data_IF_111832560291
#
_entry.id   IF_111832560291
#
_cell.length_a   1.000
_cell.length_b   1.000
_cell.length_c   1.000
_cell.angle_alpha   90.00
_cell.angle_beta   90.00
_cell.angle_gamma   90.00
#
_symmetry.space_group_name_H-M   'P 1'
#
loop_
_entity.id
_entity.type
_entity.pdbx_description
1 polymer ?
#
# COMPACT_ATOMS: atom_id res chain seq x y z
N UNK A 1 -15.73 -13.84 16.33
CA UNK A 1 -17.05 -13.70 14.96
C UNK A 1 -16.49 -12.91 13.82
N UNK A 2 -16.38 -13.10 12.66
CA UNK A 2 -16.08 -12.55 11.27
C UNK A 2 -17.15 -11.20 11.43
N UNK A 3 -16.49 -10.28 11.61
CA UNK A 3 -17.06 -8.78 11.13
C UNK A 3 -17.71 -9.16 9.11
N UNK A 4 -18.69 -7.91 9.38
CA UNK A 4 -19.40 -7.56 7.72
C UNK A 4 -18.43 -6.87 6.68
N UNK A 5 -18.13 -7.32 5.83
CA UNK A 5 -17.96 -6.42 4.56
C UNK A 5 -18.91 -5.81 3.52
N UNK A 6 -19.23 -4.59 3.32
CA UNK A 6 -20.09 -4.72 2.30
C UNK A 6 -19.26 -3.95 0.76
N UNK A 7 -20.04 -5.01 -0.39
CA UNK A 7 -19.15 -4.33 -1.40
C UNK A 7 -19.51 -2.63 -1.87
N UNK A 8 -18.64 -2.00 -2.08
CA UNK A 8 -18.75 -0.55 -2.65
C UNK A 8 -18.52 -0.17 -3.84
N UNK A 9 -17.71 -1.39 -4.24
CA UNK A 9 -17.35 -0.92 -6.17
C UNK A 9 -16.62 -2.23 -6.57
N UNK A 10 -17.22 -2.49 -7.89
CA UNK A 10 -17.20 -3.69 -8.66
C UNK A 10 -16.05 -2.94 -10.00
N UNK A 11 -14.85 -3.20 -9.88
CA UNK A 11 -13.72 -2.87 -10.84
C UNK A 11 -13.86 -3.30 -12.28
N UNK A 12 -13.84 -2.72 -13.31
CA UNK A 12 -14.36 -3.10 -14.75
C UNK A 12 -13.31 -2.13 -15.36
N UNK A 13 -13.20 -2.85 -16.69
CA UNK A 13 -12.01 -2.46 -17.58
C UNK A 13 -10.43 -2.28 -17.15
N UNK A 14 -10.19 -2.79 -16.19
CA UNK A 14 -8.79 -3.22 -15.78
C UNK A 14 -8.25 -3.61 -16.79
N UNK A 15 -6.27 -3.30 -17.53
CA UNK A 15 -5.98 -4.12 -17.98
C UNK A 15 -5.72 -5.51 -17.78
N UNK A 16 -5.45 -6.42 -18.67
CA UNK A 16 -5.48 -7.94 -18.73
C UNK A 16 -3.97 -8.34 -19.07
N UNK A 17 -3.61 -9.24 -18.16
CA UNK A 17 -2.32 -9.87 -18.97
C UNK A 17 -2.55 -10.60 -20.41
N UNK A 18 -1.46 -11.03 -20.78
CA UNK A 18 -0.86 -11.32 -22.01
C UNK A 18 -1.47 -12.74 -22.39
N UNK A 19 -2.08 -13.36 -21.16
CA UNK A 19 -2.98 -14.57 -21.15
C UNK A 19 -4.15 -14.92 -21.33
N UNK A 20 -4.82 -12.99 -21.09
CA UNK A 20 -5.95 -13.24 -21.37
C UNK A 20 -6.92 -12.61 -20.26
N UNK A 21 -6.06 -13.18 -18.86
CA UNK A 21 -7.09 -13.35 -17.36
C UNK A 21 -6.38 -11.57 -17.12
N UNK A 22 -7.69 -11.35 -15.92
CA UNK A 22 -7.05 -10.09 -15.38
C UNK A 22 -5.85 -10.12 -14.21
N UNK A 23 -5.72 -9.51 -13.84
CA UNK A 23 -4.66 -9.12 -12.37
C UNK A 23 -5.32 -8.63 -11.20
N UNK A 24 -4.40 -9.07 -10.17
CA UNK A 24 -4.90 -8.86 -9.02
C UNK A 24 -4.51 -7.18 -8.33
N UNK A 25 -5.76 -6.68 -8.55
CA UNK A 25 -5.59 -5.16 -7.82
C UNK A 25 -5.28 -4.58 -6.66
N UNK A 26 -3.68 -4.98 -6.57
CA UNK A 26 -2.81 -4.98 -5.45
C UNK A 26 -3.02 -3.55 -4.53
N UNK A 27 -3.37 -2.71 -5.15
CA UNK A 27 -3.80 -1.50 -4.26
C UNK A 27 -4.69 -0.30 -5.08
N UNK A 28 -6.25 -0.18 -4.54
CA UNK A 28 -7.37 0.75 -4.69
C UNK A 28 -7.27 1.84 -4.25
N UNK A 29 -6.67 3.08 -4.96
CA UNK A 29 -7.27 4.19 -4.00
C UNK A 29 -8.41 4.78 -4.63
N UNK A 30 -9.14 5.16 -3.69
CA UNK A 30 -10.36 5.89 -3.70
C UNK A 30 -10.02 7.69 -3.29
N UNK A 31 -10.00 8.19 -3.88
CA UNK A 31 -9.61 10.03 -3.47
C UNK A 31 -11.55 10.77 -3.77
N UNK A 32 -11.29 11.92 -3.60
CA UNK A 32 -12.33 12.49 -3.56
C UNK A 32 -13.25 12.22 -4.75
N UNK A 33 -12.71 12.76 -6.17
CA UNK A 33 -13.13 12.41 -7.32
C UNK A 33 -12.68 11.54 -8.60
N UNK A 34 -11.72 10.64 -7.94
CA UNK A 34 -10.96 9.53 -8.85
C UNK A 34 -10.67 8.32 -7.90
N UNK A 35 -10.76 7.34 -8.90
CA UNK A 35 -9.93 5.65 -8.30
C UNK A 35 -8.93 5.70 -8.95
N UNK A 36 -7.67 4.79 -8.27
CA UNK A 36 -6.58 4.50 -8.73
C UNK A 36 -6.39 3.08 -8.70
N UNK A 37 -5.89 2.61 -9.73
CA UNK A 37 -5.68 1.00 -9.30
C UNK A 37 -4.32 0.34 -9.60
N UNK A 38 -3.58 -0.20 -8.72
CA UNK A 38 -1.88 -1.24 -9.20
C UNK A 38 -2.59 -2.08 -9.40
N UNK A 39 -1.77 -3.14 -10.52
CA UNK A 39 -1.84 -3.98 -10.52
C UNK A 39 -0.28 -4.44 -11.14
N UNK A 40 0.46 -5.58 -10.59
CA UNK A 40 1.46 -6.04 -10.71
C UNK A 40 1.46 -7.35 -11.78
N UNK A 41 2.52 -7.56 -12.57
CA UNK A 41 2.56 -8.08 -13.70
C UNK A 41 4.06 -8.80 -13.86
N UNK A 42 3.95 -10.28 -14.18
CA UNK A 42 5.35 -10.64 -14.88
C UNK A 42 5.92 -10.98 -13.62
N UNK A 43 5.85 -11.86 -12.52
CA UNK A 43 6.51 -11.54 -10.82
C UNK A 43 7.13 -10.01 -10.58
N UNK A 44 5.81 -9.25 -10.74
CA UNK A 44 5.94 -7.89 -10.51
C UNK A 44 7.41 -6.92 -10.85
N UNK A 45 7.76 -7.72 -12.35
CA UNK A 45 8.45 -7.00 -13.22
C UNK A 45 8.49 -5.67 -13.73
N UNK A 46 6.73 -5.21 -13.94
CA UNK A 46 6.35 -3.88 -14.11
C UNK A 46 4.94 -4.03 -13.40
N UNK A 47 4.38 -3.15 -13.38
CA UNK A 47 2.82 -2.43 -12.74
C UNK A 47 2.26 -1.82 -13.80
N UNK A 48 1.22 -1.75 -13.56
CA UNK A 48 0.20 -0.56 -14.33
C UNK A 48 -0.21 0.11 -13.12
N UNK A 49 -0.81 1.53 -13.48
CA UNK A 49 -1.39 1.86 -12.42
C UNK A 49 -2.73 3.18 -13.61
N UNK A 50 -3.89 2.13 -13.41
CA UNK A 50 -4.80 2.71 -13.50
C UNK A 50 -5.87 4.02 -13.21
N UNK A 51 -6.44 4.53 -13.73
CA UNK A 51 -7.29 5.40 -13.16
C UNK A 51 -8.63 5.63 -13.79
N UNK A 52 -9.64 5.46 -13.08
CA UNK A 52 -11.19 6.00 -13.10
C UNK A 52 -12.04 6.92 -12.66
N UNK A 53 -13.03 7.75 -13.10
CA UNK A 53 -13.76 8.43 -12.88
C UNK A 53 -14.63 8.04 -11.55
N UNK A 54 -15.00 8.79 -10.39
CA UNK A 54 -15.89 8.64 -9.32
C UNK A 54 -17.34 8.86 -9.84
N UNK A 55 -18.58 8.43 -9.53
CA UNK A 55 -19.83 9.09 -9.88
C UNK A 55 -19.76 10.11 -9.21
N UNK A 56 -20.58 11.09 -9.75
CA UNK A 56 -20.63 12.35 -9.10
C UNK A 56 -21.75 12.48 -7.77
N UNK A 57 -22.53 11.69 -7.78
CA UNK A 57 -23.78 11.45 -6.78
C UNK A 57 -23.07 9.93 -5.88
N UNK A 58 -22.16 10.00 -5.59
CA UNK A 58 -21.70 8.94 -5.12
C UNK A 58 -22.49 9.24 -3.30
N UNK A 59 -22.90 7.96 -2.47
CA UNK A 59 -23.22 7.93 -1.19
C UNK A 59 -22.54 6.81 -0.61
N UNK A 60 -22.27 6.19 0.51
CA UNK A 60 -20.59 6.02 1.13
C UNK A 60 -21.69 4.34 1.51
N UNK A 61 -22.83 4.54 0.85
CA UNK A 61 -23.34 2.84 0.82
C UNK A 61 -23.98 2.25 0.02
N UNK A 62 -23.55 3.02 -1.41
CA UNK A 62 -23.74 2.34 -2.53
C UNK A 62 -22.65 1.19 -3.01
N UNK A 63 -23.50 0.70 -4.11
CA UNK A 63 -22.77 -0.35 -4.59
C UNK A 63 -22.37 0.09 -6.27
N UNK A 64 -21.18 0.77 -6.53
CA UNK A 64 -20.71 1.50 -8.36
C UNK A 64 -19.75 0.28 -8.75
N UNK A 65 -20.06 0.67 -10.01
CA UNK A 65 -19.04 -0.06 -10.70
C UNK A 65 -18.42 1.40 -11.42
N UNK A 66 -16.81 0.91 -11.18
CA UNK A 66 -15.71 1.95 -11.76
C UNK A 66 -15.28 1.25 -12.94
N UNK A 67 -15.53 2.00 -14.16
CA UNK A 67 -14.89 1.47 -15.20
C UNK A 67 -13.43 2.27 -15.68
N UNK A 68 -12.48 1.12 -15.86
CA UNK A 68 -10.78 1.95 -16.13
C UNK A 68 -10.67 1.54 -17.16
N UNK A 69 -11.22 1.37 -18.62
CA UNK A 69 -10.95 1.47 -19.96
C UNK A 69 -11.13 2.87 -20.49
N UNK A 70 -11.58 4.16 -19.58
CA UNK A 70 -11.81 5.22 -20.25
C UNK A 70 -10.79 6.28 -20.39
N UNK A 71 -9.58 5.58 -19.68
CA UNK A 71 -7.87 5.87 -19.90
C UNK A 71 -7.42 5.22 -20.16
N UNK A 72 -6.00 5.34 -20.85
CA UNK A 72 -5.07 4.54 -20.56
C UNK A 72 -4.30 4.47 -19.22
N UNK A 73 -3.57 3.08 -19.25
CA UNK A 73 -3.08 2.89 -17.79
C UNK A 73 -1.21 3.52 -18.10
N UNK A 74 -0.52 3.86 -17.04
CA UNK A 74 0.48 4.01 -16.90
C UNK A 74 1.16 2.78 -16.52
N UNK A 75 2.15 3.11 -17.19
CA UNK A 75 3.11 1.63 -17.30
C UNK A 75 4.52 1.80 -16.38
N UNK A 76 4.80 0.82 -15.34
CA UNK A 76 5.25 0.95 -14.42
C UNK A 76 6.76 0.16 -14.53
N UNK A 77 7.88 0.07 -15.53
CA UNK A 77 8.94 -1.04 -15.01
C UNK A 77 9.82 -0.74 -14.45
N UNK A 78 10.16 -2.03 -13.55
CA UNK A 78 10.95 -1.90 -12.53
C UNK A 78 10.81 -1.52 -11.49
N UNK A 79 9.58 -1.33 -10.69
CA UNK A 79 8.82 -0.81 -9.66
C UNK A 79 9.02 -1.75 -8.89
N UNK A 80 8.76 -3.01 -9.22
CA UNK A 80 8.35 -4.05 -8.11
C UNK A 80 6.82 -4.10 -7.44
N UNK A 81 6.60 -4.94 -6.43
CA UNK A 81 5.50 -5.49 -6.31
C UNK A 81 5.72 -4.65 -4.93
N UNK A 82 4.76 -3.80 -5.07
CA UNK A 82 4.25 -2.71 -3.52
C UNK A 82 2.72 -2.98 -3.57
N UNK A 83 2.61 -2.43 -2.57
CA UNK A 83 0.41 -1.69 -1.96
C UNK A 83 0.53 -0.37 -1.66
N UNK A 84 1.69 0.20 -2.29
CA UNK A 84 1.77 1.56 -1.74
C UNK A 84 1.28 2.62 -2.95
N UNK A 85 0.46 3.06 -2.78
CA UNK A 85 0.15 4.24 -3.73
C UNK A 85 -0.87 5.07 -2.93
N UNK A 86 -0.33 6.50 -2.75
CA UNK A 86 -0.70 7.36 -1.54
C UNK A 86 -0.73 8.65 -2.36
N UNK A 87 -2.13 9.44 -2.56
CA UNK A 87 -2.39 10.61 -3.33
C UNK A 87 -2.47 12.16 -2.20
N UNK A 88 -1.24 13.09 -3.01
CA UNK A 88 -1.38 14.63 -1.78
C UNK A 88 -1.17 14.79 -2.58
N UNK A 89 -1.23 16.23 -2.42
CA UNK A 89 -0.53 17.84 -3.63
C UNK A 89 0.51 18.43 -2.80
N UNK A 90 1.06 18.73 -3.59
CA UNK A 90 2.38 19.79 -2.80
C UNK A 90 2.26 20.98 -4.24
N UNK A 91 2.47 22.31 -3.88
CA UNK A 91 2.93 23.32 -4.80
C UNK A 91 1.69 23.32 -5.70
N UNK A 92 0.46 22.77 -5.73
CA UNK A 92 -0.88 23.05 -6.38
C UNK A 92 -0.78 21.77 -7.63
N UNK A 93 0.27 20.63 -6.96
CA UNK A 93 0.54 19.51 -7.90
C UNK A 93 0.21 17.90 -7.03
N UNK A 94 -0.71 17.17 -7.92
CA UNK A 94 -1.22 15.88 -6.94
C UNK A 94 0.56 14.99 -7.20
N UNK A 95 0.50 14.45 -6.51
CA UNK A 95 1.65 13.71 -6.75
C UNK A 95 0.93 12.13 -6.07
N UNK A 96 1.85 11.02 -6.07
CA UNK A 96 1.84 9.57 -5.75
C UNK A 96 3.18 10.03 -4.79
N UNK A 97 3.10 8.62 -3.78
CA UNK A 97 4.06 7.71 -3.07
C UNK A 97 3.98 6.80 -3.67
N UNK A 98 4.83 6.01 -4.51
CA UNK A 98 4.80 4.66 -5.01
C UNK A 98 5.74 3.72 -4.75
N UNK A 99 5.30 2.22 -4.03
CA UNK A 99 6.93 1.74 -4.41
C UNK A 99 7.69 1.61 -5.62
N UNK A 100 8.77 1.40 -5.48
CA UNK A 100 9.67 1.57 -6.62
C UNK A 100 11.44 0.66 -6.11
N UNK A 101 11.93 0.71 -7.25
CA UNK A 101 13.17 -0.30 -7.34
C UNK A 101 12.91 -1.91 -6.96
N UNK A 102 12.25 -2.32 -8.00
CA UNK A 102 12.13 -3.93 -7.78
C UNK A 102 13.14 -4.31 -7.48
N UNK A 103 13.54 -5.36 -6.53
CA UNK A 103 14.68 -6.75 -6.49
C UNK A 103 14.39 -7.77 -6.09
N UNK A 104 14.70 -9.22 -6.68
CA UNK A 104 14.57 -10.13 -6.05
C UNK A 104 14.74 -10.14 -4.67
N UNK A 105 14.70 -10.48 -3.65
CA UNK A 105 14.29 -10.15 -2.11
C UNK A 105 14.44 -10.99 -1.64
N UNK A 106 13.99 -12.22 -1.99
CA UNK A 106 12.81 -13.41 -1.54
C UNK A 106 13.29 -14.89 -2.28
N UNK A 107 14.23 -14.44 -3.87
CA UNK A 107 14.01 -16.30 -4.45
C UNK A 107 15.19 -17.01 -3.37
N UNK A 108 16.18 -16.92 -2.78
CA UNK A 108 17.12 -17.71 -2.28
C UNK A 108 16.39 -18.18 -0.85
N UNK A 109 15.63 -17.54 -0.64
CA UNK A 109 15.39 -17.71 0.97
C UNK A 109 13.93 -17.99 0.94
N UNK A 110 12.92 -17.47 -0.04
CA UNK A 110 11.77 -18.33 0.36
C UNK A 110 11.07 -18.70 -1.31
N UNK A 111 11.80 -19.12 -2.35
CA UNK A 111 11.26 -19.50 -3.76
C UNK A 111 10.21 -18.75 -4.36
N UNK A 112 10.59 -17.11 -3.89
CA UNK A 112 9.68 -16.04 -4.70
C UNK A 112 10.69 -15.46 -5.35
N UNK A 113 9.81 -15.87 -6.66
CA UNK A 113 10.25 -14.78 -7.94
C UNK A 113 10.03 -13.55 -7.96
N UNK A 114 8.98 -12.89 -7.47
CA UNK A 114 8.77 -11.70 -6.95
C UNK A 114 9.91 -10.44 -6.71
N UNK A 115 9.51 -9.54 -7.73
CA UNK A 115 11.07 -8.18 -7.82
C UNK A 115 9.66 -7.77 -6.74
N UNK A 116 10.43 -7.24 -5.28
CA UNK A 116 9.51 -6.19 -4.19
C UNK A 116 10.22 -4.91 -4.05
N UNK A 117 9.03 -4.13 -3.81
CA UNK A 117 9.64 -2.94 -4.29
C UNK A 117 10.25 -2.35 -2.47
N UNK A 118 11.85 -1.67 -2.81
CA UNK A 118 12.77 -1.33 -1.63
C UNK A 118 12.86 -0.11 -1.57
N UNK A 119 12.22 0.95 -2.24
CA UNK A 119 12.35 2.29 -2.45
C UNK A 119 10.82 2.74 -2.34
N UNK A 120 10.72 4.34 -2.01
CA UNK A 120 9.46 4.63 -2.20
C UNK A 120 9.52 5.88 -3.02
N UNK A 121 8.98 6.29 -4.66
CA UNK A 121 9.02 7.13 -5.13
C UNK A 121 8.14 8.08 -5.48
N UNK A 122 8.37 9.58 -5.70
CA UNK A 122 7.25 10.52 -5.75
C UNK A 122 6.86 10.66 -6.99
N UNK A 123 5.61 10.34 -7.93
CA UNK A 123 5.39 10.92 -9.57
C UNK A 123 4.11 11.20 -9.47
N UNK A 124 3.85 11.72 -10.28
CA UNK A 124 2.22 12.32 -11.12
C UNK A 124 1.89 11.29 -11.86
N UNK A 125 0.30 10.75 -12.03
CA UNK A 125 0.24 9.78 -12.80
C UNK A 125 -0.06 10.82 -14.07
N UNK A 126 0.68 10.10 -15.61
CA UNK A 126 0.37 10.72 -16.86
C UNK A 126 -0.12 9.38 -17.20
N UNK A 127 -1.43 9.39 -17.96
CA UNK A 127 -2.06 9.07 -19.29
C UNK A 127 -1.34 8.04 -20.50
N UNK A 128 -0.89 6.66 -20.14
CA UNK A 128 -0.31 6.02 -21.54
C UNK A 128 1.45 6.15 -21.32
N UNK A 129 1.66 6.74 -20.22
CA UNK A 129 3.30 7.31 -20.09
C UNK A 129 3.51 5.92 -19.61
N UNK A 130 5.12 5.27 -19.73
CA UNK A 130 5.50 4.19 -19.76
C UNK A 130 6.77 4.99 -18.93
N UNK A 131 7.39 4.67 -17.84
CA UNK A 131 8.45 4.03 -17.55
C UNK A 131 9.34 2.77 -17.92
N UNK A 132 10.32 2.89 -18.37
CA UNK A 132 10.84 1.91 -18.90
C UNK A 132 11.89 1.35 -17.55
N UNK A 133 12.22 1.66 -16.69
CA UNK A 133 13.06 1.30 -15.78
C UNK A 133 12.53 2.34 -14.51
N UNK A 134 12.81 1.99 -12.86
CA UNK A 134 13.06 2.84 -11.68
C UNK A 134 13.79 4.02 -12.07
N UNK A 135 14.78 3.69 -12.25
CA UNK A 135 16.11 4.98 -12.60
C UNK A 135 15.46 6.17 -13.28
N UNK A 136 14.74 6.01 -14.02
CA UNK A 136 14.00 7.19 -15.29
C UNK A 136 13.06 7.76 -14.04
N UNK A 137 12.08 7.48 -12.63
CA UNK A 137 11.75 8.13 -11.96
C UNK A 137 12.84 9.01 -10.73
N UNK A 138 13.13 10.92 -11.07
CA UNK A 138 13.73 11.27 -10.54
C UNK A 138 13.65 11.34 -8.58
N UNK A 139 12.51 11.37 -8.60
CA UNK A 139 12.21 11.93 -7.23
C UNK A 139 12.29 10.36 -6.35
N UNK A 140 13.17 9.90 -5.51
CA UNK A 140 13.00 8.85 -4.98
C UNK A 140 13.60 8.84 -3.15
N UNK A 141 13.00 8.60 -2.61
CA UNK A 141 13.36 7.98 -0.88
C UNK A 141 14.60 6.40 -0.90
N UNK A 142 15.88 6.81 -1.09
CA UNK A 142 17.23 6.17 -0.90
C UNK A 142 17.14 5.81 0.41
N UNK A 143 18.51 4.62 0.63
CA UNK A 143 18.70 4.25 1.45
C UNK A 143 18.06 4.25 3.07
N UNK A 144 16.39 3.39 2.52
CA UNK A 144 15.75 3.36 3.75
C UNK A 144 15.82 2.41 4.79
N UNK A 145 17.19 1.51 4.40
CA UNK A 145 17.67 0.65 5.61
C UNK A 145 18.44 1.70 6.72
N UNK A 146 18.05 2.96 6.55
CA UNK A 146 18.45 3.39 7.60
C UNK A 146 17.21 4.50 8.16
N UNK A 147 15.73 3.78 8.12
CA UNK A 147 15.06 4.57 8.31
C UNK A 147 14.79 4.96 9.88
N UNK A 148 16.01 4.92 10.88
CA UNK A 148 15.42 4.91 12.18
C UNK A 148 16.16 6.41 12.30
N UNK A 149 15.89 7.12 11.93
CA UNK A 149 16.84 8.71 11.94
C UNK A 149 17.82 8.81 12.17
N UNK A 150 18.86 7.63 11.99
CA UNK A 150 20.07 7.88 12.19
C UNK A 150 20.81 7.20 10.98
N UNK A 151 21.88 6.96 10.66
CA UNK A 151 22.77 6.47 9.97
C UNK A 151 22.90 5.35 9.82
N UNK A 152 22.81 4.64 11.25
CA UNK A 152 23.02 3.36 10.87
C UNK A 152 21.97 2.61 10.76
N UNK A 153 22.62 1.42 9.77
CA UNK A 153 22.08 0.35 8.79
C UNK A 153 20.59 -0.36 9.26
N UNK A 154 19.70 -1.19 9.17
CA UNK A 154 19.00 -1.32 10.22
C UNK A 154 18.78 -3.34 9.17
N UNK A 155 19.95 -3.23 8.56
CA UNK A 155 20.03 -4.50 7.46
C UNK A 155 19.36 -4.33 6.23
N UNK A 156 19.60 -5.89 5.62
CA UNK A 156 18.40 -5.68 4.42
C UNK A 156 17.48 -5.20 4.00
N UNK A 157 16.87 -4.62 3.26
CA UNK A 157 15.40 -4.58 2.87
C UNK A 157 14.73 -5.58 1.87
N UNK A 158 13.94 -6.40 2.61
CA UNK A 158 13.17 -7.18 1.83
C UNK A 158 11.85 -6.48 1.35
N UNK A 159 11.16 -5.50 1.45
CA UNK A 159 9.80 -4.96 0.74
C UNK A 159 9.86 -3.79 2.01
N UNK A 160 9.03 -2.66 0.87
CA UNK A 160 8.71 -1.27 1.64
C UNK A 160 7.37 -0.85 1.36
N UNK A 161 6.66 -0.34 2.03
CA UNK A 161 5.17 -0.49 2.28
C UNK A 161 5.26 1.26 2.99
N UNK A 162 4.05 2.05 2.61
CA UNK A 162 3.74 3.32 3.08
C UNK A 162 2.49 3.84 3.37
N UNK A 163 2.24 4.75 4.13
CA UNK A 163 0.95 5.21 4.35
C UNK A 163 0.85 7.02 4.73
N UNK A 164 0.15 7.55 4.09
CA UNK A 164 0.01 8.86 4.67
C UNK A 164 -1.06 9.07 5.71
N UNK A 165 -1.03 9.74 5.99
CA UNK A 165 -2.24 10.25 6.94
C UNK A 165 -3.12 11.23 6.25
N UNK A 166 -4.65 11.35 6.83
CA UNK A 166 -5.47 11.82 5.83
C UNK A 166 -5.34 13.09 5.54
N UNK A 167 -4.36 13.71 6.30
CA UNK A 167 -4.38 15.21 6.60
C UNK A 167 -3.19 15.57 5.63
N UNK A 168 -2.51 14.70 5.29
CA UNK A 168 -1.56 14.68 4.01
C UNK A 168 -0.38 14.77 5.06
N UNK A 169 -0.13 14.77 5.69
CA UNK A 169 0.87 15.52 6.90
C UNK A 169 2.09 14.64 7.17
N UNK A 170 2.05 13.68 7.23
CA UNK A 170 2.78 12.25 7.91
C UNK A 170 2.58 11.35 7.03
N UNK A 171 4.11 10.90 6.67
CA UNK A 171 4.25 9.70 5.72
C UNK A 171 4.72 8.72 6.63
N UNK A 172 4.00 7.55 6.58
CA UNK A 172 4.43 6.45 7.84
C UNK A 172 4.80 5.37 6.72
N UNK A 173 6.22 4.70 7.04
CA UNK A 173 7.01 4.12 6.07
C UNK A 173 7.16 2.86 6.58
N UNK A 174 6.49 1.84 6.24
CA UNK A 174 6.60 0.17 7.03
C UNK A 174 8.06 -0.58 6.25
N UNK A 175 9.71 -0.55 6.54
CA UNK A 175 10.02 -1.56 6.19
C UNK A 175 9.99 -2.87 6.92
N UNK A 176 10.40 -3.85 6.46
CA UNK A 176 10.79 -5.61 6.35
C UNK A 176 12.20 -5.92 5.97
N UNK A 177 12.82 -6.61 6.53
CA UNK A 177 14.33 -7.11 6.11
C UNK A 177 13.93 -8.55 5.54
N UNK A 178 14.51 -8.80 4.93
CA UNK A 178 14.76 -10.22 3.92
C UNK A 178 15.14 -11.40 4.69
N UNK A 179 15.26 -11.34 6.05
CA UNK A 179 15.58 -12.59 6.91
C UNK A 179 14.29 -12.73 7.92
N UNK A 180 13.18 -11.62 7.69
CA UNK A 180 12.38 -11.08 8.64
C UNK A 180 12.65 -10.96 10.31
N UNK A 181 13.63 -11.10 10.15
CA UNK A 181 13.71 -11.12 12.19
C UNK A 181 13.37 -9.62 12.52
N UNK A 182 13.27 -8.59 12.04
CA UNK A 182 12.84 -7.40 12.35
C UNK A 182 12.32 -6.45 11.16
N UNK A 183 11.12 -5.30 11.75
CA UNK A 183 10.37 -4.72 10.75
C UNK A 183 10.57 -3.32 11.42
N UNK A 184 10.37 -2.27 10.85
CA UNK A 184 10.49 -0.64 11.12
C UNK A 184 9.35 -0.23 10.75
N UNK A 185 8.71 0.64 11.43
CA UNK A 185 7.57 1.70 11.49
C UNK A 185 8.22 3.16 11.66
N UNK A 186 8.45 3.91 10.63
CA UNK A 186 9.06 4.95 11.03
C UNK A 186 8.15 6.23 10.43
N UNK A 187 7.70 7.51 11.09
CA UNK A 187 7.45 8.85 10.82
C UNK A 187 7.99 9.71 10.02
N UNK A 188 7.61 10.14 9.04
CA UNK A 188 8.21 12.03 8.42
C UNK A 188 7.22 13.19 8.22
N UNK A 189 7.73 14.14 8.11
CA UNK A 189 6.88 15.25 7.63
C UNK A 189 7.12 14.95 6.05
N UNK A 190 5.72 14.71 5.91
CA UNK A 190 5.29 14.56 4.55
C UNK A 190 5.93 16.09 3.60
N UNK A 191 5.86 17.10 3.87
CA UNK A 191 5.95 18.43 3.28
C UNK A 191 7.79 18.46 3.30
N UNK A 192 8.47 18.16 4.64
CA UNK A 192 9.94 18.31 4.79
C UNK A 192 10.61 17.63 4.02
N UNK A 193 10.06 15.88 3.20
CA UNK A 193 10.27 15.09 1.73
C UNK A 193 10.38 15.77 1.05
N UNK A 194 9.11 16.82 0.71
CA UNK A 194 9.26 17.29 -0.56
C UNK A 194 10.06 18.57 -0.81
N UNK A 195 10.37 19.04 0.40
CA UNK A 195 11.01 20.57 0.47
C UNK A 195 12.56 19.71 -0.08
N UNK A 196 12.58 18.87 0.64
CA UNK A 196 13.83 17.92 -0.11
C UNK A 196 14.15 17.28 -1.28
N UNK A 197 13.13 17.38 -1.81
CA UNK A 197 13.36 16.69 -3.02
C UNK A 197 13.92 17.77 -4.17
N UNK A 198 13.22 19.18 -3.78
CA UNK A 198 13.30 20.43 -4.27
C UNK A 198 14.95 20.84 -4.37
N UNK A 199 15.27 21.06 -3.14
CA UNK A 199 16.65 20.93 -2.50
C UNK A 199 17.66 20.65 -3.44
N UNK A 200 17.11 18.74 -3.08
CA UNK A 200 18.81 17.66 -3.98
C UNK A 200 18.08 17.79 -5.44
N UNK A 201 16.97 18.65 -6.37
CA UNK A 201 16.86 18.47 -7.37
C UNK A 201 16.19 16.65 -7.90
N UNK A 202 16.62 15.86 -6.97
CA UNK A 202 16.20 14.57 -7.32
C UNK A 202 15.77 13.58 -5.85
N UNK A 203 16.70 13.00 -6.16
CA UNK A 203 16.67 11.47 -5.03
C UNK A 203 17.27 12.25 -3.69
N UNK A 204 16.51 11.86 -2.56
CA UNK A 204 16.54 11.79 -1.19
C UNK A 204 16.85 10.67 -0.45
N UNK A 205 18.44 10.95 0.23
CA UNK A 205 18.98 9.85 1.05
C UNK A 205 18.81 10.07 2.57
N UNK A 206 17.81 8.78 2.84
CA UNK A 206 17.02 8.97 4.25
C UNK A 206 18.44 8.89 5.14
N UNK A 207 19.20 8.74 5.36
CA UNK A 207 20.43 9.46 6.16
C UNK A 207 21.05 10.43 6.04
N UNK A 208 20.86 11.34 5.25
CA UNK A 208 21.32 12.62 5.08
C UNK A 208 20.15 13.85 4.93
N UNK A 209 20.04 13.56 3.76
CA UNK A 209 19.08 14.42 3.36
C UNK A 209 17.07 14.57 3.85
N UNK A 210 16.77 13.44 4.19
CA UNK A 210 15.57 12.64 4.87
C UNK A 210 15.55 13.34 6.63
N UNK A 211 16.75 13.58 6.88
CA UNK A 211 16.94 12.85 8.43
C UNK A 211 15.96 14.60 9.05
N UNK A 212 15.91 15.64 8.07
CA UNK A 212 14.82 16.88 8.84
C UNK A 212 13.73 16.61 8.96
N UNK A 213 13.38 15.79 8.26
CA UNK A 213 11.35 15.34 8.12
C UNK A 213 11.02 14.34 9.14
N UNK A 214 12.43 13.36 9.67
CA UNK A 214 12.32 12.36 10.79
C UNK A 214 11.53 12.56 12.14
N UNK A 215 10.15 12.00 12.35
CA UNK A 215 9.49 12.51 13.64
C UNK A 215 9.86 11.33 14.74
N UNK A 216 9.99 10.04 14.23
CA UNK A 216 10.20 8.72 15.21
C UNK A 216 10.21 7.36 14.39
N UNK A 217 10.54 6.68 15.03
CA UNK A 217 10.05 5.03 14.52
C UNK A 217 10.13 3.92 15.52
N UNK A 218 9.03 3.25 15.36
CA UNK A 218 9.36 2.16 15.90
C UNK A 218 9.65 0.88 15.62
N UNK A 219 10.55 0.29 16.54
CA UNK A 219 11.19 -1.45 15.90
C UNK A 219 10.07 -2.26 16.45
N UNK A 220 9.59 -3.32 15.40
CA UNK A 220 9.33 -4.45 15.45
C UNK A 220 10.07 -5.37 15.73
N UNK A 221 10.57 -6.04 16.39
CA UNK A 221 11.53 -7.32 17.09
C UNK A 221 10.82 -8.76 16.42
N UNK A 222 11.45 -9.15 15.90
CA UNK A 222 10.79 -10.86 15.10
C UNK A 222 10.31 -10.65 13.86
N UNK A 223 9.58 -11.52 13.69
CA UNK A 223 9.00 -11.50 12.27
C UNK A 223 7.67 -11.11 12.62
N UNK A 224 7.25 -9.65 11.65
CA UNK A 224 5.99 -8.99 11.57
C UNK A 224 4.75 -9.73 11.02
N UNK A 225 5.25 -11.05 10.21
CA UNK A 225 4.41 -11.97 9.84
C UNK A 225 3.74 -12.93 10.76
N UNK A 226 4.70 -13.36 11.63
CA UNK A 226 4.50 -14.05 12.65
C UNK A 226 4.03 -13.05 13.67
N UNK A 227 3.28 -12.16 13.55
CA UNK A 227 3.03 -11.30 14.65
C UNK A 227 1.14 -10.95 14.33
N UNK A 228 0.58 -11.13 12.94
CA UNK A 228 -0.10 -10.80 12.25
C UNK A 228 -1.10 -12.16 12.01
N UNK A 229 -2.82 -11.76 12.07
CA UNK A 229 -2.89 -13.14 10.92
C UNK A 229 -2.90 -13.22 9.54
N UNK A 230 -3.00 -14.46 9.13
CA UNK A 230 -2.60 -15.25 8.03
C UNK A 230 -1.02 -14.77 7.47
N UNK A 231 0.25 -14.85 8.18
CA UNK A 231 1.16 -14.27 7.99
C UNK A 231 1.45 -13.58 6.63
N UNK A 232 0.67 -12.55 6.36
CA UNK A 232 1.11 -11.52 5.08
C UNK A 232 1.10 -10.04 5.68
N UNK A 233 1.06 -9.43 4.66
CA UNK A 233 1.01 -8.04 4.85
C UNK A 233 0.73 -7.94 3.04
N UNK A 234 -0.71 -6.98 3.07
CA UNK A 234 -1.29 -6.90 1.99
C UNK A 234 -1.55 -5.49 1.82
N UNK A 235 -1.21 -4.69 2.85
CA UNK A 235 -1.54 -3.07 2.56
C UNK A 235 -1.18 -2.53 4.20
N UNK A 236 -0.93 -1.47 4.27
CA UNK A 236 -0.91 -0.56 4.94
C UNK A 236 -1.70 0.80 5.37
N UNK A 237 -2.36 1.43 6.25
CA UNK A 237 -2.99 2.41 5.92
C UNK A 237 -2.80 2.70 7.72
N UNK A 238 -2.59 4.41 8.31
CA UNK A 238 -2.23 5.24 9.05
C UNK A 238 -3.27 6.28 9.65
N UNK A 239 -4.27 6.63 10.52
CA UNK A 239 -5.15 7.47 10.68
C UNK A 239 -4.18 8.99 10.79
N UNK A 240 -4.83 10.31 10.86
CA UNK A 240 -4.41 10.92 11.72
C UNK A 240 -3.98 11.24 13.19
N UNK A 241 -3.17 11.62 13.80
CA UNK A 241 -2.99 12.10 15.48
C UNK A 241 -3.62 11.75 16.39
N UNK A 242 -4.60 10.92 16.76
CA UNK A 242 -5.58 10.55 17.77
C UNK A 242 -5.45 11.48 18.70
N UNK A 243 -6.41 12.00 19.86
CA UNK A 243 -6.08 12.98 20.68
C UNK A 243 -5.43 12.73 21.93
N UNK A 244 -5.24 11.28 22.06
CA UNK A 244 -4.36 10.72 22.95
C UNK A 244 -2.43 10.65 22.32
N UNK A 245 -2.83 11.40 21.32
CA UNK A 245 -1.15 11.25 20.79
C UNK A 245 -0.61 9.97 19.99
N UNK A 246 -1.63 9.31 19.84
CA UNK A 246 -1.32 7.99 19.16
C UNK A 246 -1.64 8.57 17.76
N UNK A 247 -0.98 7.85 16.43
CA UNK A 247 -1.65 7.63 15.34
C UNK A 247 -2.27 5.25 15.59
N UNK A 248 -3.16 5.41 14.59
CA UNK A 248 -3.68 4.08 14.00
C UNK A 248 -3.40 3.53 13.11
N UNK A 249 -2.82 1.90 12.89
CA UNK A 249 -1.91 1.67 11.77
C UNK A 249 -3.07 0.92 11.43
N UNK A 250 -3.06 0.47 10.52
CA UNK A 250 -4.24 -0.54 10.02
C UNK A 250 -2.97 -1.89 8.56
N UNK A 251 -3.43 -2.69 9.00
CA UNK A 251 -2.69 -3.89 8.23
C UNK A 251 -3.69 -4.71 7.45
N UNK A 252 -3.90 -4.89 6.77
CA UNK A 252 -4.24 -5.97 5.97
C UNK A 252 -3.36 -7.02 5.35
N UNK A 253 -4.21 -8.22 5.70
CA UNK A 253 -3.68 -9.51 5.46
C UNK A 253 -4.83 -10.66 5.37
N UNK A 254 -4.34 -11.81 4.47
CA UNK A 254 -4.98 -12.91 3.86
C UNK A 254 -4.44 -13.03 2.12
N UNK A 255 -3.53 -14.04 2.25
CA UNK A 255 -3.23 -14.33 0.26
C UNK A 255 -4.14 -15.61 0.16
N UNK A 256 -4.42 -16.05 -0.86
CA UNK A 256 -5.50 -17.02 -2.06
C UNK A 256 -5.68 -17.78 -0.88
N UNK A 257 -7.27 -18.12 -0.84
CA UNK A 257 -7.49 -19.42 0.08
C UNK A 257 -7.45 -18.94 1.70
N UNK A 258 -7.21 -17.71 2.05
CA UNK A 258 -7.04 -17.26 3.66
C UNK A 258 -8.41 -16.24 3.97
N UNK A 259 -8.66 -16.00 4.94
CA UNK A 259 -10.28 -15.52 5.31
C UNK A 259 -9.26 -13.72 5.47
N UNK A 260 -10.17 -12.96 4.56
CA UNK A 260 -9.55 -11.46 4.77
C UNK A 260 -9.56 -10.97 6.16
N UNK A 261 -8.31 -10.06 6.66
CA UNK A 261 -8.33 -9.35 7.91
C UNK A 261 -7.70 -8.46 7.72
N UNK A 262 -8.22 -7.43 8.83
CA UNK A 262 -7.38 -6.29 9.17
C UNK A 262 -7.06 -6.56 10.99
N UNK A 263 -5.46 -5.88 10.98
CA UNK A 263 -5.09 -5.82 12.08
C UNK A 263 -5.36 -4.54 12.60
N UNK A 264 -5.35 -3.68 13.32
CA UNK A 264 -5.15 -2.64 14.24
C UNK A 264 -4.18 -2.54 15.26
N UNK A 265 -3.20 -1.77 15.05
CA UNK A 265 -2.24 -1.22 16.05
C UNK A 265 -2.04 0.10 16.25
N UNK A 266 -1.67 0.41 17.62
CA UNK A 266 -1.49 1.98 17.97
C UNK A 266 -0.33 2.11 17.47
N UNK A 267 0.50 3.42 16.77
CA UNK A 267 1.67 3.75 17.21
C UNK A 267 1.90 5.34 17.38
N UNK A 268 3.22 5.23 18.19
CA UNK A 268 3.66 6.40 18.61
C UNK A 268 4.92 6.53 18.49
N UNK A 269 5.47 8.27 17.73
CA UNK A 269 6.47 8.62 17.34
C UNK A 269 7.39 8.64 18.17
N UNK A 270 7.56 8.19 19.75
CA UNK A 270 8.62 7.52 20.74
C UNK A 270 8.92 6.60 20.63
N UNK A 271 8.64 5.61 19.31
CA UNK A 271 8.88 4.53 19.07
C UNK A 271 8.87 3.36 19.57
N UNK A 272 6.60 3.30 20.20
CA UNK A 272 5.73 2.16 20.56
C UNK A 272 5.25 1.75 19.26
N UNK A 273 5.18 0.80 19.19
CA UNK A 273 3.80 0.02 18.57
C UNK A 273 3.27 -1.09 19.06
N UNK A 274 1.73 -0.96 19.96
CA UNK A 274 1.38 -1.96 20.26
C UNK A 274 -0.28 -2.55 19.60
N UNK A 275 -0.35 -4.16 19.61
CA UNK A 275 -1.83 -4.26 18.84
C UNK A 275 -1.28 -5.03 17.41
N UNK A 276 -0.40 -5.10 17.06
CA UNK A 276 -0.29 -6.07 15.85
C UNK A 276 -1.04 -7.59 15.98
N UNK A 277 -0.86 -7.86 16.85
CA UNK A 277 -1.72 -9.16 17.04
C UNK A 277 -3.55 -8.89 17.50
N UNK A 278 -3.78 -7.61 17.22
CA UNK A 278 -4.98 -7.28 17.66
C UNK A 278 -5.99 -7.06 15.92
N UNK A 279 -6.57 -8.04 15.55
CA UNK A 279 -7.29 -7.89 14.25
C UNK A 279 -8.59 -8.51 14.01
N UNK A 280 -9.47 -8.15 13.20
CA UNK A 280 -11.00 -8.80 13.09
C UNK A 280 -10.78 -9.23 11.34
N UNK A 281 -11.37 -10.45 11.71
CA UNK A 281 -11.48 -11.28 10.34
C UNK A 281 -13.10 -10.98 9.61
N UNK A 282 -13.09 -10.73 8.44
CA UNK A 282 -13.92 -10.18 7.88
C UNK A 282 -14.74 -10.96 7.19
N UNK A 283 -15.91 -10.83 6.63
CA UNK A 283 -16.63 -12.05 5.93
C UNK A 283 -18.08 -11.15 4.91
N UNK A 284 -18.12 -11.57 3.70
CA UNK A 284 -19.23 -11.46 2.74
C UNK A 284 -19.64 -12.64 1.96
N UNK A 285 -21.40 -12.45 2.44
CA UNK A 285 -22.25 -13.65 1.90
C UNK A 285 -21.67 -14.17 0.24
N UNK A 286 -20.83 -13.14 -0.59
CA UNK A 286 -20.66 -13.25 -1.87
C UNK A 286 -19.19 -13.75 -2.14
N UNK A 287 -18.33 -13.56 -0.98
CA UNK A 287 -17.07 -13.93 -1.63
C UNK A 287 -17.05 -15.85 -1.40
N UNK A 288 -16.36 -15.89 -2.25
CA UNK A 288 -16.22 -17.51 -3.30
C UNK A 288 -15.59 -17.72 -1.99
N UNK A 289 -15.60 -19.30 -2.17
CA UNK A 289 -15.02 -20.24 -0.85
C UNK A 289 -13.53 -20.56 -1.16
N UNK A 290 -12.58 -20.07 -0.38
CA UNK A 290 -11.24 -20.13 -0.92
C UNK A 290 -10.49 -19.66 -1.91
N UNK A 291 -11.20 -18.60 -2.38
CA UNK A 291 -10.82 -18.28 -3.86
C UNK A 291 -10.84 -16.66 -3.61
N UNK A 292 -10.45 -15.86 -2.71
CA UNK A 292 -10.52 -14.38 -2.21
C UNK A 292 -8.65 -14.12 -1.74
N UNK A 293 -8.42 -13.16 -2.27
CA UNK A 293 -7.20 -12.31 -2.06
C UNK A 293 -7.43 -11.21 -0.81
N UNK A 294 -7.23 -10.90 -0.29
CA UNK A 294 -6.99 -9.63 0.21
C UNK A 294 -5.87 -8.84 -0.21
N UNK A 295 -6.76 -7.49 -0.42
CA UNK A 295 -5.69 -6.36 -1.61
C UNK A 295 -5.98 -4.98 -0.24
N UNK A 296 -4.83 -4.29 -0.39
CA UNK A 296 -4.17 -3.35 0.69
C UNK A 296 -6.11 -2.36 1.03
N UNK A 297 -5.88 -2.15 2.42
CA UNK A 297 -6.75 -1.47 3.43
C UNK A 297 -6.27 0.28 2.95
N UNK A 298 -7.58 0.98 3.14
CA UNK A 298 -7.75 2.52 2.96
C UNK A 298 -8.47 2.81 4.22
N UNK A 299 -8.00 4.09 4.80
CA UNK A 299 -8.99 4.97 5.24
C UNK A 299 -9.48 5.50 4.59
N UNK A 300 -10.84 5.65 4.27
CA UNK A 300 -11.58 6.47 3.42
C UNK A 300 -12.97 7.21 3.95
N UNK A 301 -13.18 7.16 5.26
CA UNK A 301 -13.67 8.39 5.74
C UNK A 301 -13.50 7.95 7.23
N UNK A 302 -14.12 9.06 8.23
CA UNK A 302 -13.99 8.71 9.70
C UNK A 302 -14.28 7.80 10.09
N UNK A 303 -15.67 7.01 9.84
CA UNK A 303 -16.25 6.05 10.57
C UNK A 303 -15.86 4.40 9.45
N UNK A 304 -15.55 4.76 7.99
CA UNK A 304 -15.06 3.25 7.44
C UNK A 304 -14.26 3.49 6.85
N UNK A 305 -12.96 1.90 6.87
CA UNK A 305 -12.63 1.51 5.98
C UNK A 305 -12.94 0.96 4.36
N UNK A 306 -12.07 0.93 3.50
CA UNK A 306 -11.91 0.45 2.30
C UNK A 306 -11.32 -0.96 2.49
N UNK A 307 -11.26 -2.10 1.37
CA UNK A 307 -10.52 -2.94 1.13
C UNK A 307 -10.84 -3.55 0.01
N UNK A 308 -9.54 -3.80 -0.90
CA UNK A 308 -9.85 -4.60 -2.10
C UNK A 308 -9.57 -6.13 -1.57
N UNK A 309 -10.19 -6.87 -2.64
CA UNK A 309 -10.76 -8.20 -2.77
C UNK A 309 -10.23 -8.58 -3.88
N UNK A 310 -9.45 -9.72 -4.39
CA UNK A 310 -9.40 -10.12 -5.74
C UNK A 310 -10.17 -11.29 -5.16
N UNK A 311 -10.96 -12.00 -6.44
CA UNK A 311 -11.77 -13.15 -6.91
C UNK A 311 -10.99 -14.01 -7.70
N UNK A 312 -10.82 -15.42 -7.57
CA UNK A 312 -10.01 -16.14 -8.76
C UNK A 312 -10.72 -16.99 -8.92
N UNK A 313 -11.17 -17.86 -10.23
CA UNK A 313 -11.28 -19.10 -10.71
C UNK A 313 -10.88 -20.31 -9.54
N UNK A 314 -10.74 -21.33 -10.24
CA UNK A 314 -10.67 -22.62 -10.43
C UNK A 314 -9.19 -23.13 -9.94
N UNK A 315 -8.25 -22.45 -11.26
CA UNK A 315 -7.12 -22.71 -11.41
C UNK A 315 -6.36 -21.55 -10.98
N UNK A 316 -6.83 -20.36 -10.21
CA UNK A 316 -6.39 -19.69 -10.01
C UNK A 316 -5.74 -18.34 -9.94
N UNK A 317 -6.46 -18.13 -11.54
CA UNK A 317 -6.47 -17.01 -11.99
C UNK A 317 -7.60 -16.28 -11.56
N UNK A 318 -6.96 -14.61 -11.41
CA UNK A 318 -7.64 -13.11 -11.10
C UNK A 318 -9.13 -13.84 -11.84
N UNK A 319 -10.34 -13.64 -11.51
CA UNK A 319 -11.74 -13.17 -12.37
C UNK A 319 -12.24 -12.18 -12.18
N UNK A 320 -11.64 -10.98 -11.10
CA UNK A 320 -12.69 -10.08 -10.78
C UNK A 320 -12.18 -9.44 -9.35
N UNK A 321 -11.87 -8.12 -9.74
CA UNK A 321 -11.93 -7.18 -8.08
C UNK A 321 -12.49 -6.06 -7.91
N UNK A 322 -12.46 -6.55 -6.61
CA UNK A 322 -13.69 -5.18 -5.88
C UNK A 322 -13.04 -4.60 -4.72
N UNK A 323 -13.69 -3.70 -4.37
CA UNK A 323 -13.63 -2.96 -3.23
C UNK A 323 -14.94 -3.21 -2.08
N UNK A 324 -14.41 -3.17 -0.75
CA UNK A 324 -15.53 -3.64 0.15
C UNK A 324 -15.19 -2.49 1.35
N UNK A 325 -16.50 -1.93 1.95
CA UNK A 325 -16.57 -1.35 3.23
C UNK A 325 -16.62 -1.81 4.17
N UNK A 326 -15.60 -1.52 5.16
CA UNK A 326 -15.94 -2.04 6.66
C UNK A 326 -15.79 -0.83 7.91
N UNK A 327 -16.73 -0.98 8.84
CA UNK A 327 -17.19 0.18 9.70
C UNK A 327 -15.97 -0.10 10.62
N UNK A 328 -15.29 0.86 10.80
CA UNK A 328 -13.88 1.30 11.91
C UNK A 328 -14.70 0.59 13.65
N UNK A 329 -15.63 0.49 14.11
CA UNK A 329 -15.87 0.69 14.96
C UNK A 329 -16.28 -1.04 15.21
N UNK A 330 -16.16 -1.68 14.33
CA UNK A 330 -15.51 -3.23 14.54
C UNK A 330 -14.29 -3.64 15.49
N UNK A 331 -13.54 -2.37 15.28
CA UNK A 331 -12.32 -2.49 16.19
C UNK A 331 -11.90 -2.16 17.23
N UNK A 332 -13.39 -1.20 17.79
CA UNK A 332 -12.68 -0.53 19.13
C UNK A 332 -13.25 -1.79 20.66
#
# INVERSE_FOLDING_TARGET
MAQPAYRKYTLTGLPKGTDGYDRVAQKTLISKTKAYVLQVYDNASYSKLSMADLPTDEKEDSNNTLDFSKYQPMTLKGFGHGQTLELYTYNNTDYFWIGTKGVQTRLEKYNDNDLWGTQLGRMTFQEGMTYENAEQLPNRLTYLTRIAGNTKSTGSIERVEAALTSDTKHLLILTVNVDHSKAHLSMYKNKDLNDAFERTGGTVEMDTDGMSAFEGTASIPGSIYLQMRNPSIQGIDVSNKTKNGNYLVYISGGKVKQTPSITRATFNTNGTIRGLGNYQLLRNTYWPANRTETEAVQIYSATNLLLGIAYHDTSGHTSDNYVYRIAKNVFD
#
